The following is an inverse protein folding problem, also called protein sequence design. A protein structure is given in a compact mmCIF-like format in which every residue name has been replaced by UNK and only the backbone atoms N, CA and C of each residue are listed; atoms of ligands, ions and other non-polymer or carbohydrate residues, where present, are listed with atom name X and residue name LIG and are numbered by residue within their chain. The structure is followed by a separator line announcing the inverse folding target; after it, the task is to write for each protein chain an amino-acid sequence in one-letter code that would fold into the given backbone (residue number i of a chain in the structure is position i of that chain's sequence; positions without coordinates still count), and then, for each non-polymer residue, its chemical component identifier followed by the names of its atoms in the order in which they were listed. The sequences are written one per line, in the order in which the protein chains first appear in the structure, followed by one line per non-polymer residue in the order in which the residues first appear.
data_IF_188511264078
#
_entry.id   IF_188511264078
#
_cell.length_a   1.000
_cell.length_b   1.000
_cell.length_c   1.000
_cell.angle_alpha   90.00
_cell.angle_beta   90.00
_cell.angle_gamma   90.00
#
_symmetry.space_group_name_H-M   'P 1'
#
loop_
_entity.id
_entity.type
_entity.pdbx_description
1 polymer ?
#
# COMPACT_ATOMS: atom_id res chain seq x y z
N UNK A 1 62.92 -42.68 34.67
CA UNK A 1 62.46 -41.02 35.47
C UNK A 1 62.94 -40.20 34.22
N UNK A 2 63.91 -39.87 34.19
CA UNK A 2 64.64 -39.00 33.02
C UNK A 2 64.08 -38.68 31.85
N UNK A 3 63.03 -39.67 30.96
CA UNK A 3 62.03 -39.92 29.63
C UNK A 3 61.01 -39.15 30.28
N UNK A 4 60.43 -39.54 31.23
CA UNK A 4 59.25 -39.30 31.94
C UNK A 4 59.26 -37.29 32.54
N UNK A 5 60.52 -36.78 32.77
CA UNK A 5 60.65 -35.61 33.11
C UNK A 5 60.49 -34.81 31.42
N UNK A 6 61.40 -35.51 30.51
CA UNK A 6 61.65 -34.35 29.57
C UNK A 6 60.15 -34.22 28.91
N UNK A 7 59.22 -35.93 29.26
CA UNK A 7 57.93 -35.38 28.67
C UNK A 7 57.13 -34.50 28.78
N UNK A 8 56.88 -34.28 30.29
CA UNK A 8 56.36 -33.41 31.17
C UNK A 8 57.03 -31.82 31.06
N UNK A 9 57.91 -31.80 30.44
CA UNK A 9 58.15 -30.83 29.79
C UNK A 9 57.98 -30.08 28.78
N UNK A 10 57.97 -31.22 27.97
CA UNK A 10 57.70 -30.98 26.65
C UNK A 10 56.15 -30.83 26.46
N UNK A 11 55.50 -31.57 27.21
CA UNK A 11 54.00 -31.16 27.42
C UNK A 11 53.37 -29.99 28.19
N UNK A 12 54.06 -29.40 29.04
CA UNK A 12 54.47 -28.04 29.87
C UNK A 12 54.64 -26.90 28.65
N UNK A 13 55.16 -27.33 27.70
CA UNK A 13 55.89 -26.50 26.48
C UNK A 13 54.99 -26.26 25.62
N UNK A 14 54.66 -27.00 25.57
CA UNK A 14 52.77 -26.97 24.19
C UNK A 14 51.82 -26.81 24.79
N UNK A 15 52.24 -27.01 26.40
CA UNK A 15 50.62 -25.79 26.86
C UNK A 15 50.72 -24.75 26.74
N UNK A 16 51.83 -24.43 27.48
CA UNK A 16 52.41 -22.96 27.64
C UNK A 16 52.09 -22.12 25.57
N UNK A 17 52.94 -22.79 24.91
CA UNK A 17 52.52 -22.27 23.74
C UNK A 17 51.05 -22.39 23.39
N UNK A 18 50.22 -23.49 23.48
CA UNK A 18 49.17 -23.30 23.27
C UNK A 18 48.11 -22.10 23.55
N UNK A 19 48.41 -22.19 24.98
CA UNK A 19 47.87 -20.57 25.80
C UNK A 19 48.35 -19.59 25.40
N UNK A 20 49.51 -19.35 24.70
CA UNK A 20 50.26 -18.15 24.04
C UNK A 20 49.27 -17.87 22.76
N UNK A 21 49.18 -19.12 21.89
CA UNK A 21 48.32 -18.93 20.83
C UNK A 21 46.63 -18.79 21.04
N UNK A 22 46.10 -18.97 22.13
CA UNK A 22 44.91 -18.69 22.61
C UNK A 22 44.75 -17.47 22.88
N UNK A 23 45.45 -17.14 23.88
CA UNK A 23 46.23 -15.58 24.52
C UNK A 23 45.95 -14.65 22.90
N UNK A 24 46.88 -14.80 21.48
CA UNK A 24 47.19 -14.37 20.86
C UNK A 24 45.96 -14.14 19.91
N UNK A 25 45.07 -15.07 19.62
CA UNK A 25 44.06 -15.21 19.11
C UNK A 25 42.78 -14.40 19.85
N UNK A 26 42.60 -14.78 20.94
CA UNK A 26 41.81 -13.84 21.92
C UNK A 26 41.94 -12.30 21.59
N UNK A 27 43.49 -11.44 21.59
CA UNK A 27 43.64 -10.08 21.27
C UNK A 27 43.67 -9.56 19.89
N UNK A 28 43.54 -10.95 19.07
CA UNK A 28 43.25 -10.15 17.21
C UNK A 28 41.81 -10.40 17.49
N UNK A 29 40.97 -10.97 17.91
CA UNK A 29 39.72 -11.25 17.91
C UNK A 29 38.85 -9.80 18.85
N UNK A 30 39.71 -9.50 19.67
CA UNK A 30 39.47 -8.12 20.38
C UNK A 30 39.95 -7.04 19.49
N UNK A 31 40.86 -6.82 18.96
CA UNK A 31 41.46 -6.22 17.90
C UNK A 31 40.21 -5.99 17.11
N UNK A 32 39.66 -6.95 16.73
CA UNK A 32 38.84 -7.23 15.15
C UNK A 32 37.30 -6.58 15.57
N UNK A 33 37.09 -6.51 17.21
CA UNK A 33 35.76 -5.85 17.65
C UNK A 33 35.97 -4.82 17.88
N UNK A 34 37.40 -3.98 18.13
CA UNK A 34 37.65 -2.98 18.65
C UNK A 34 37.70 -1.95 17.28
N UNK A 35 38.12 -2.57 15.79
CA UNK A 35 38.28 -2.33 14.65
C UNK A 35 36.38 -2.10 14.50
N UNK A 36 35.63 -3.11 14.40
CA UNK A 36 34.26 -2.83 14.21
C UNK A 36 33.25 -2.38 15.04
N UNK A 37 33.60 -1.89 16.05
CA UNK A 37 33.31 -0.74 16.75
C UNK A 37 33.66 0.74 16.56
N UNK A 38 35.01 0.92 16.12
CA UNK A 38 35.44 2.13 15.63
C UNK A 38 34.56 2.82 14.51
N UNK A 39 34.52 1.59 13.23
CA UNK A 39 33.18 1.79 12.44
C UNK A 39 32.05 2.26 12.98
N UNK A 40 31.03 2.13 14.01
CA UNK A 40 30.24 2.60 14.26
C UNK A 40 30.33 4.22 14.65
N UNK A 41 31.61 4.62 15.47
CA UNK A 41 31.92 6.09 15.91
C UNK A 41 32.40 7.08 15.01
N UNK A 42 32.97 6.29 14.00
CA UNK A 42 32.61 7.27 13.02
C UNK A 42 31.71 7.93 12.19
N UNK A 43 30.68 7.30 12.55
CA UNK A 43 29.36 7.16 11.85
C UNK A 43 28.41 8.70 12.76
N UNK A 44 29.01 8.49 14.04
CA UNK A 44 28.51 9.90 15.15
C UNK A 44 29.09 10.86 14.98
N UNK A 45 30.39 11.01 14.60
CA UNK A 45 31.21 12.40 15.07
C UNK A 45 30.47 13.44 14.03
N UNK A 46 30.29 12.53 12.62
CA UNK A 46 29.79 13.16 11.48
C UNK A 46 28.37 13.77 11.68
N UNK A 47 27.95 13.38 13.15
CA UNK A 47 26.13 13.90 13.44
C UNK A 47 26.56 14.75 14.50
N UNK A 48 27.27 15.58 14.58
CA UNK A 48 27.07 16.43 15.66
C UNK A 48 27.90 18.31 15.08
N UNK A 49 27.55 18.14 13.66
CA UNK A 49 26.96 20.03 13.74
C UNK A 49 25.57 19.89 13.02
N UNK A 50 24.66 20.21 14.38
CA UNK A 50 23.52 20.89 13.79
C UNK A 50 23.83 21.72 13.27
N UNK A 51 24.04 21.69 11.86
CA UNK A 51 24.34 22.97 11.18
C UNK A 51 22.30 23.49 11.20
N UNK A 52 22.28 24.04 12.20
CA UNK A 52 20.84 24.94 11.32
C UNK A 52 21.42 25.24 10.23
N UNK A 53 20.73 24.59 9.32
CA UNK A 53 20.21 24.30 7.68
C UNK A 53 19.23 25.29 7.79
N UNK A 54 19.47 26.39 6.70
CA UNK A 54 19.12 27.50 6.31
C UNK A 54 17.48 27.12 4.95
N UNK A 55 16.16 26.98 6.41
CA UNK A 55 15.34 26.67 5.96
C UNK A 55 14.36 27.59 4.79
N UNK A 56 14.33 26.86 3.38
CA UNK A 56 14.27 27.73 2.40
C UNK A 56 12.33 27.00 2.03
N UNK A 57 11.70 28.12 1.75
CA UNK A 57 10.04 28.07 1.56
C UNK A 57 9.94 27.36 -0.13
N UNK A 58 8.80 26.33 -0.08
CA UNK A 58 8.72 26.38 -1.47
C UNK A 58 7.37 26.92 -1.40
N UNK A 59 6.55 27.87 -2.43
CA UNK A 59 5.44 28.32 -2.44
C UNK A 59 4.34 27.08 -3.43
N UNK A 60 4.68 26.54 -4.33
CA UNK A 60 4.16 26.13 -4.83
C UNK A 60 3.55 24.04 -3.85
N UNK A 61 4.32 24.16 -3.15
CA UNK A 61 3.94 23.30 -1.94
C UNK A 61 3.83 23.61 -0.25
N UNK A 62 3.60 24.92 -0.33
CA UNK A 62 3.53 25.47 1.10
C UNK A 62 4.25 24.71 2.13
N UNK A 63 5.52 24.10 1.90
CA UNK A 63 6.37 23.80 3.07
C UNK A 63 7.90 24.39 3.21
N UNK A 64 8.37 24.09 4.43
CA UNK A 64 9.37 24.76 4.77
C UNK A 64 10.52 23.06 4.26
N UNK A 65 11.39 23.31 3.79
CA UNK A 65 12.41 22.19 3.64
C UNK A 65 13.97 22.78 3.43
N UNK A 66 15.10 22.10 4.36
CA UNK A 66 16.29 22.56 4.28
C UNK A 66 16.86 23.30 2.88
N UNK A 67 17.64 24.47 3.12
CA UNK A 67 17.69 25.07 1.51
C UNK A 67 18.90 23.81 0.55
N UNK A 68 19.33 22.91 1.66
CA UNK A 68 20.34 22.20 0.60
C UNK A 68 19.51 21.39 -0.31
N UNK A 69 18.13 20.72 0.29
CA UNK A 69 17.24 19.78 -0.04
C UNK A 69 15.96 20.75 -1.70
N UNK A 70 16.30 21.88 -1.05
CA UNK A 70 15.93 22.42 -2.40
C UNK A 70 15.95 22.08 -3.56
N UNK A 71 16.48 22.08 -4.25
CA UNK A 71 17.08 21.56 -5.70
C UNK A 71 16.53 20.22 -5.70
N UNK A 72 16.63 19.31 -4.76
CA UNK A 72 15.69 17.88 -4.85
C UNK A 72 14.51 17.80 -4.70
N UNK A 73 13.93 18.83 -3.68
CA UNK A 73 12.43 18.55 -3.81
C UNK A 73 11.75 19.11 -5.64
N UNK A 74 11.97 20.37 -5.71
CA UNK A 74 11.94 20.74 -7.37
C UNK A 74 11.54 19.27 -8.19
N UNK A 75 12.96 18.57 -8.30
CA UNK A 75 12.15 17.13 -9.15
C UNK A 75 11.48 16.02 -8.32
N UNK A 76 10.74 15.96 -7.11
CA UNK A 76 10.43 15.11 -6.51
C UNK A 76 8.67 15.24 -7.24
N UNK A 77 8.12 14.12 -7.34
CA UNK A 77 6.69 13.51 -7.81
C UNK A 77 6.19 14.09 -7.06
N UNK A 78 6.08 14.52 -6.15
CA UNK A 78 5.08 15.59 -5.37
C UNK A 78 5.13 16.89 -5.51
N UNK A 79 6.31 17.52 -5.86
CA UNK A 79 6.40 18.94 -6.51
C UNK A 79 5.65 19.25 -7.86
N UNK A 80 6.35 18.56 -9.06
CA UNK A 80 5.76 18.12 -10.13
C UNK A 80 4.43 17.94 -9.98
N UNK A 81 3.89 17.14 -9.37
CA UNK A 81 2.18 16.52 -8.92
C UNK A 81 1.28 18.37 -8.59
N UNK A 82 2.21 18.98 -7.19
CA UNK A 82 1.55 20.50 -6.91
C UNK A 82 1.62 21.34 -7.79
N UNK A 83 2.56 21.26 -8.85
CA UNK A 83 2.77 22.09 -9.90
C UNK A 83 1.63 22.15 -10.68
N UNK A 84 1.76 20.63 -11.26
CA UNK A 84 0.73 20.70 -12.15
C UNK A 84 -0.54 20.76 -11.56
N UNK A 85 -1.39 20.70 -10.59
CA UNK A 85 -2.31 21.36 -9.62
C UNK A 85 -3.13 22.42 -9.97
N UNK A 86 -1.53 23.49 -9.29
CA UNK A 86 -2.01 24.95 -9.74
C UNK A 86 -1.90 25.40 -10.82
N UNK A 87 -1.40 24.95 -11.71
CA UNK A 87 -1.33 25.12 -13.42
C UNK A 87 -3.10 25.07 -13.98
N UNK A 88 -3.49 23.46 -12.99
CA UNK A 88 -4.95 23.51 -12.99
C UNK A 88 -5.92 24.38 -12.50
N UNK A 89 -5.76 25.29 -11.63
CA UNK A 89 -6.21 26.31 -10.67
C UNK A 89 -6.44 25.38 -9.79
N UNK A 90 -5.89 24.40 -9.33
CA UNK A 90 -6.62 23.27 -8.32
C UNK A 90 -5.34 23.89 -7.21
N UNK A 91 -6.03 23.51 -5.59
CA UNK A 91 -4.99 23.97 -4.76
C UNK A 91 -3.93 23.09 -4.08
N UNK A 92 -2.97 22.87 -3.92
CA UNK A 92 -1.62 22.20 -3.44
C UNK A 92 -2.56 21.28 -2.41
N UNK A 93 -1.74 19.90 -2.60
CA UNK A 93 -2.00 19.06 -1.73
C UNK A 93 -1.11 18.62 -0.86
N UNK A 94 -1.05 18.16 0.38
CA UNK A 94 0.21 17.76 1.38
C UNK A 94 0.35 16.27 1.22
N UNK A 95 1.56 16.46 1.78
CA UNK A 95 2.35 15.04 1.41
C UNK A 95 2.02 14.10 1.49
N UNK A 96 1.34 13.71 3.00
CA UNK A 96 0.42 12.59 3.07
C UNK A 96 -0.61 12.10 1.98
N UNK A 97 -1.32 13.15 1.75
CA UNK A 97 -2.58 12.89 0.80
C UNK A 97 -2.01 12.62 -0.27
N UNK A 98 -0.90 12.73 -0.92
CA UNK A 98 -0.28 12.51 -2.24
C UNK A 98 0.34 11.13 -2.20
N UNK A 99 0.86 10.51 -0.80
CA UNK A 99 1.26 9.43 -0.28
C UNK A 99 0.16 8.36 -0.61
N UNK A 100 -1.23 8.84 -0.12
CA UNK A 100 -2.13 8.22 -0.10
C UNK A 100 -2.55 7.63 -1.42
N UNK A 101 -2.88 9.05 -2.32
CA UNK A 101 -3.04 9.05 -3.70
C UNK A 101 -2.06 8.25 -4.30
N UNK A 102 -1.03 8.45 -3.88
CA UNK A 102 0.00 7.16 -4.91
C UNK A 102 -0.01 5.63 -4.44
N UNK A 103 -0.11 5.61 -3.48
CA UNK A 103 -0.22 3.96 -2.85
C UNK A 103 -1.70 3.17 -3.63
N UNK A 104 -2.74 4.32 -3.67
CA UNK A 104 -3.80 3.55 -4.19
C UNK A 104 -3.55 3.57 -5.95
N UNK A 105 -2.90 4.34 -6.47
CA UNK A 105 -2.45 4.15 -7.51
C UNK A 105 -1.51 2.93 -8.15
N UNK A 106 -0.52 2.74 -7.26
CA UNK A 106 0.35 1.88 -7.08
C UNK A 106 -0.68 0.39 -6.91
N UNK A 107 -1.49 0.14 -6.02
CA UNK A 107 -2.71 -1.13 -6.02
C UNK A 107 -3.41 -1.09 -6.94
N UNK A 108 -3.35 0.08 -7.78
CA UNK A 108 -4.31 -0.51 -8.72
C UNK A 108 -3.80 -0.74 -9.98
N UNK A 109 -2.15 -0.26 -10.19
CA UNK A 109 -1.27 -0.60 -11.30
C UNK A 109 -0.58 -2.25 -11.23
N UNK A 110 -0.26 -2.44 -9.77
CA UNK A 110 0.47 -3.42 -9.27
C UNK A 110 -0.21 -5.12 -9.12
N UNK A 111 -1.70 -4.09 -8.52
CA UNK A 111 -2.44 -5.66 -8.53
C UNK A 111 -2.58 -6.14 -10.31
N UNK A 112 -2.02 -7.46 -10.53
CA UNK A 112 -2.70 -8.15 -11.58
C UNK A 112 -4.32 -8.04 -11.43
N UNK A 113 -4.40 -7.49 -12.88
CA UNK A 113 -5.86 -7.33 -12.90
C UNK A 113 -6.75 -8.12 -13.04
N UNK A 114 -7.12 -8.65 -11.82
CA UNK A 114 -8.29 -9.21 -11.53
C UNK A 114 -9.69 -8.23 -11.23
N UNK A 115 -9.36 -7.89 -12.89
CA UNK A 115 -10.71 -6.93 -13.24
C UNK A 115 -11.42 -8.47 -12.71
N UNK A 116 -12.35 -8.61 -11.76
CA UNK A 116 -13.23 -9.32 -11.44
C UNK A 116 -14.15 -8.98 -12.87
N UNK A 117 -14.60 -9.66 -13.52
CA UNK A 117 -15.00 -8.92 -14.90
C UNK A 117 -16.25 -8.55 -15.09
N UNK A 118 -16.56 -7.75 -14.78
CA UNK A 118 -18.13 -6.78 -14.45
C UNK A 118 -18.32 -6.00 -15.88
N UNK A 119 -18.62 -7.06 -16.10
CA UNK A 119 -19.23 -7.48 -17.52
C UNK A 119 -20.30 -6.50 -18.05
N UNK A 120 -20.00 -5.13 -18.27
CA UNK A 120 -21.24 -4.40 -17.99
C UNK A 120 -22.41 -4.39 -19.88
N UNK A 121 -23.26 -4.60 -19.63
CA UNK A 121 -24.54 -5.51 -20.32
C UNK A 121 -25.69 -4.37 -20.78
N UNK A 122 -25.80 -3.41 -21.68
CA UNK A 122 -27.61 -2.53 -21.74
C UNK A 122 -27.85 -3.62 -22.61
N UNK A 123 -29.36 -3.97 -21.70
CA UNK A 123 -30.30 -4.84 -22.01
C UNK A 123 -30.46 -4.28 -23.70
N UNK A 124 -31.15 -2.87 -23.79
CA UNK A 124 -31.01 -2.16 -24.94
C UNK A 124 -30.72 -2.53 -26.34
N UNK A 125 -29.26 -2.54 -26.12
CA UNK A 125 -28.40 -2.68 -27.37
C UNK A 125 -27.53 -3.91 -27.27
N UNK A 126 -28.28 -5.14 -26.61
CA UNK A 126 -27.69 -5.97 -26.46
C UNK A 126 -26.08 -5.96 -26.54
N UNK A 127 -25.39 -4.94 -26.72
CA UNK A 127 -23.50 -4.82 -25.99
C UNK A 127 -23.50 -5.20 -24.71
N UNK A 128 -21.85 -5.78 -24.64
CA UNK A 128 -21.23 -6.05 -23.79
C UNK A 128 -19.63 -5.63 -23.65
N UNK A 129 -19.66 -4.69 -22.27
CA UNK A 129 -18.75 -4.29 -22.36
C UNK A 129 -17.61 -4.22 -21.38
N UNK A 130 -16.28 -4.11 -21.56
CA UNK A 130 -15.22 -5.00 -20.44
C UNK A 130 -14.75 -3.68 -19.51
N UNK A 131 -15.11 -2.75 -19.71
CA UNK A 131 -14.91 -1.16 -18.86
C UNK A 131 -16.06 -0.63 -18.39
N UNK A 132 -15.59 -0.16 -17.44
CA UNK A 132 -16.73 0.88 -16.89
C UNK A 132 -17.08 2.20 -18.06
N UNK A 133 -15.63 3.06 -18.44
CA UNK A 133 -15.65 3.56 -19.36
C UNK A 133 -16.17 3.41 -20.68
N UNK A 134 -16.12 2.27 -21.30
CA UNK A 134 -16.82 1.88 -22.25
C UNK A 134 -18.52 1.86 -22.53
N UNK A 135 -18.49 1.55 -21.47
CA UNK A 135 -19.70 1.43 -20.97
C UNK A 135 -20.70 2.44 -20.78
N UNK A 136 -20.25 3.62 -19.81
CA UNK A 136 -20.48 4.97 -19.76
C UNK A 136 -20.01 6.02 -20.96
N UNK A 137 -19.50 5.65 -21.71
CA UNK A 137 -19.66 6.39 -23.14
C UNK A 137 -20.83 5.85 -24.43
N UNK A 138 -20.75 4.39 -24.01
CA UNK A 138 -22.15 3.94 -24.97
C UNK A 138 -23.42 4.14 -24.39
N UNK A 139 -23.67 4.51 -23.19
CA UNK A 139 -24.79 5.12 -22.85
C UNK A 139 -25.21 6.70 -23.00
N UNK A 140 -23.74 7.44 -23.28
CA UNK A 140 -24.01 9.04 -23.66
C UNK A 140 -24.07 9.12 -25.29
N UNK A 141 -24.01 7.85 -26.21
CA UNK A 141 -23.95 8.00 -27.65
C UNK A 141 -25.49 8.36 -27.52
N UNK A 142 -25.52 9.08 -28.80
CA UNK A 142 -26.80 9.08 -29.80
C UNK A 142 -27.64 8.34 -29.95
N UNK A 143 -27.18 6.85 -30.40
CA UNK A 143 -27.54 5.59 -30.87
C UNK A 143 -28.32 5.37 -29.36
N UNK A 144 -27.80 5.22 -28.81
CA UNK A 144 -28.29 4.35 -27.11
C UNK A 144 -29.70 5.33 -26.37
N UNK A 145 -29.42 6.52 -26.77
CA UNK A 145 -30.38 7.22 -26.66
C UNK A 145 -32.01 6.92 -27.39
N UNK A 146 -31.45 6.57 -28.98
CA UNK A 146 -32.68 6.49 -29.55
C UNK A 146 -33.33 4.98 -29.22
N UNK A 147 -32.39 3.94 -29.56
CA UNK A 147 -32.60 2.65 -29.17
C UNK A 147 -33.35 2.22 -27.62
N UNK A 148 -32.92 3.26 -26.65
CA UNK A 148 -33.94 3.05 -25.05
C UNK A 148 -35.53 3.83 -25.77
N UNK A 149 -35.82 4.60 -26.00
CA UNK A 149 -37.23 4.83 -26.72
C UNK A 149 -37.74 4.23 -27.25
N UNK A 150 -37.20 3.61 -28.45
CA UNK A 150 -37.80 2.63 -28.74
C UNK A 150 -38.12 1.29 -28.23
N UNK A 151 -36.84 0.78 -27.22
CA UNK A 151 -37.26 -0.48 -26.02
C UNK A 151 -38.10 0.40 -25.67
N UNK A 152 -38.38 1.18 -24.63
CA UNK A 152 -39.40 1.75 -23.65
C UNK A 152 -41.12 1.71 -24.72
N UNK A 153 -41.26 1.77 -25.72
CA UNK A 153 -42.49 1.65 -26.78
C UNK A 153 -42.74 0.16 -26.98
N UNK A 154 -42.00 -0.63 -27.06
CA UNK A 154 -41.85 -2.23 -26.78
C UNK A 154 -42.45 -2.56 -25.62
N UNK A 155 -41.97 -2.24 -24.10
CA UNK A 155 -42.04 -2.68 -23.18
C UNK A 155 -43.74 -2.26 -22.58
N UNK A 156 -44.28 -1.18 -22.53
CA UNK A 156 -45.58 -0.84 -22.30
C UNK A 156 -46.34 -1.53 -22.98
N UNK A 157 -45.89 -2.70 -24.13
CA UNK A 157 -47.32 -3.44 -24.02
C UNK A 157 -47.56 -5.05 -23.89
N UNK A 158 -46.70 -5.10 -22.45
CA UNK A 158 -46.16 -6.17 -21.88
C UNK A 158 -46.29 -6.41 -20.42
N UNK A 159 -47.29 -5.13 -20.15
CA UNK A 159 -47.75 -5.28 -18.55
C UNK A 159 -49.10 -4.60 -18.18
N UNK A 160 -49.71 -5.34 -19.11
CA UNK A 160 -51.32 -5.28 -18.44
C UNK A 160 -51.54 -7.08 -19.02
N UNK A 161 -51.19 -7.87 -17.69
CA UNK A 161 -51.34 -9.11 -17.34
C UNK A 161 -50.79 -9.55 -16.60
N UNK A 162 -50.88 -8.92 -14.66
CA UNK A 162 -51.40 -9.41 -13.88
C UNK A 162 -51.49 -8.37 -12.49
N UNK A 163 -52.64 -8.07 -12.97
CA UNK A 163 -53.33 -7.18 -11.91
C UNK A 163 -54.88 -7.23 -11.93
N UNK A 164 -55.80 -7.77 -10.78
CA UNK A 164 -57.31 -7.87 -10.79
C UNK A 164 -57.53 -9.18 -11.42
N UNK A 165 -58.31 -9.51 -10.49
CA UNK A 165 -58.96 -9.95 -8.98
C UNK A 165 -59.49 -10.49 -8.51
N UNK A 166 -59.52 -11.07 -7.31
CA UNK A 166 -60.50 -11.46 -6.26
C UNK A 166 -60.86 -11.56 -4.87
N UNK A 167 -61.45 -10.89 -3.77
CA UNK A 167 -61.83 -10.31 -2.78
C UNK A 167 -62.44 -10.97 -2.33
N UNK A 168 -63.34 -11.10 -1.22
CA UNK A 168 -62.68 -10.99 0.50
C UNK A 168 -62.98 -11.39 1.36
N UNK A 169 -62.60 -11.41 2.81
CA UNK A 169 -63.34 -11.11 4.03
C UNK A 169 -63.52 -12.13 4.53
N UNK A 170 -63.18 -13.03 6.18
CA UNK A 170 -63.68 -12.40 7.71
C UNK A 170 -62.49 -13.16 7.98
N UNK A 171 -61.68 -12.30 9.66
CA UNK A 171 -62.24 -12.49 10.81
C UNK A 171 -61.83 -13.52 11.54
N UNK A 172 -61.04 -13.80 12.29
CA UNK A 172 -60.94 -14.04 14.16
C UNK A 172 -59.92 -14.92 14.01
N UNK A 173 -59.00 -15.31 14.39
CA UNK A 173 -58.40 -15.70 16.23
C UNK A 173 -58.21 -17.08 15.85
N UNK A 174 -56.91 -17.82 16.62
CA UNK A 174 -56.67 -18.69 17.39
C UNK A 174 -55.00 -18.53 17.40
N UNK A 175 -54.25 -18.37 18.80
CA UNK A 175 -53.19 -18.11 19.34
C UNK A 175 -52.48 -19.96 19.33
N UNK A 176 -51.11 -20.18 19.08
CA UNK A 176 -49.94 -21.30 19.89
C UNK A 176 -48.57 -20.32 19.95
N UNK A 177 -48.48 -19.79 21.18
CA UNK A 177 -47.10 -19.62 21.18
C UNK A 177 -46.16 -21.08 21.50
N UNK A 178 -45.12 -21.17 21.39
CA UNK A 178 -44.29 -21.57 22.21
C UNK A 178 -42.67 -21.18 21.84
N UNK A 179 -41.97 -20.63 22.25
CA UNK A 179 -41.11 -20.81 23.77
C UNK A 179 -40.53 -22.41 23.19
N UNK A 180 -39.13 -22.69 23.69
CA UNK A 180 -38.07 -22.04 23.57
C UNK A 180 -37.02 -22.84 23.58
N UNK A 181 -35.70 -22.74 23.32
CA UNK A 181 -34.97 -23.77 24.20
C UNK A 181 -34.27 -25.22 23.26
N UNK A 182 -33.06 -25.52 23.68
CA UNK A 182 -31.90 -25.14 24.31
C UNK A 182 -31.04 -26.21 23.28
N UNK A 183 -29.61 -25.76 22.67
CA UNK A 183 -28.15 -26.62 22.83
C UNK A 183 -28.13 -27.99 21.92
N UNK A 184 -26.90 -27.07 20.90
CA UNK A 184 -25.72 -27.81 21.43
C UNK A 184 -24.68 -26.46 21.05
#
# INVERSE_FOLDING_TARGET
MMMMMMMMMMMMMLMMVMMMMMMMMMMMMMMMMMMMTKGIYFVHFRNRHMATTAASYCPTCQVSLPTADRRTHLKTDWHVYNLKRVVADLPPIDETEFNKKQATFLSTVSAPAVSSGKKFHCQCCKKSFNSQKSYANHIASKQHQVNVQDFKSRSTSATEQTSAEMRPESVEKRNAVTEAEEEE
#
